data_IF_846994819277
#
_entry.id   IF_846994819277
#
_cell.length_a   1.000
_cell.length_b   1.000
_cell.length_c   1.000
_cell.angle_alpha   90.00
_cell.angle_beta   90.00
_cell.angle_gamma   90.00
#
_symmetry.space_group_name_H-M   'P 1'
#
loop_
_entity.id
_entity.type
_entity.pdbx_description
1 polymer ?
#
# COMPACT_ATOMS: atom_id res chain seq x y z
N UNK A 1 -13.56 -21.07 34.77
CA UNK A 1 -13.16 -19.79 34.06
C UNK A 1 -13.37 -20.62 32.80
N UNK A 2 -14.23 -20.19 31.92
CA UNK A 2 -14.21 -20.13 30.15
C UNK A 2 -13.96 -18.85 29.45
N UNK A 3 -12.29 -18.83 28.93
CA UNK A 3 -12.16 -17.68 27.96
C UNK A 3 -12.84 -17.29 26.69
N UNK A 4 -13.71 -16.56 26.42
CA UNK A 4 -14.69 -16.44 25.45
C UNK A 4 -13.84 -15.73 24.36
N UNK A 5 -13.31 -16.65 23.17
CA UNK A 5 -12.56 -15.90 22.21
C UNK A 5 -13.44 -15.05 21.29
N UNK A 6 -14.40 -13.86 21.61
CA UNK A 6 -14.67 -13.00 21.32
C UNK A 6 -14.36 -11.71 21.18
N UNK A 7 -13.80 -11.12 19.90
CA UNK A 7 -13.90 -9.37 19.33
C UNK A 7 -12.55 -8.83 20.30
N UNK A 8 -11.10 -9.24 20.24
CA UNK A 8 -10.10 -8.73 20.48
C UNK A 8 -10.66 -6.93 19.68
N UNK A 9 -10.32 -5.75 20.64
CA UNK A 9 -10.78 -4.22 20.72
C UNK A 9 -10.11 -3.59 19.38
N UNK A 10 -10.90 -3.99 18.49
CA UNK A 10 -10.47 -2.92 17.06
C UNK A 10 -11.58 -1.71 16.92
N UNK A 11 -11.05 -0.72 17.16
CA UNK A 11 -11.72 0.40 16.70
C UNK A 11 -12.63 0.19 15.29
N UNK A 12 -13.51 0.34 15.66
CA UNK A 12 -14.62 -0.23 14.20
C UNK A 12 -14.97 1.90 14.08
N UNK A 13 -13.85 2.26 13.22
CA UNK A 13 -14.33 3.30 13.11
C UNK A 13 -15.26 3.45 12.16
N UNK A 14 -16.94 3.99 12.24
CA UNK A 14 -17.98 3.80 11.35
C UNK A 14 -17.56 5.14 10.47
N UNK A 15 -17.78 5.01 9.57
CA UNK A 15 -17.57 6.10 8.34
C UNK A 15 -18.37 7.01 8.63
N UNK A 16 -18.00 8.26 8.63
CA UNK A 16 -18.18 9.33 9.47
C UNK A 16 -18.75 10.02 10.77
N UNK A 17 -18.41 8.81 11.78
CA UNK A 17 -18.69 8.91 13.61
C UNK A 17 -17.48 9.52 14.13
N UNK A 18 -16.30 9.82 13.40
CA UNK A 18 -14.99 9.99 14.33
C UNK A 18 -14.17 10.51 12.84
N UNK A 19 -13.75 11.86 13.79
CA UNK A 19 -12.62 13.19 12.69
C UNK A 19 -11.60 11.55 12.74
N UNK A 20 -11.36 12.17 11.66
CA UNK A 20 -9.75 11.22 11.11
C UNK A 20 -8.41 12.32 11.76
N UNK A 21 -7.23 11.75 12.52
CA UNK A 21 -6.54 12.39 13.28
C UNK A 21 -5.76 13.11 12.86
N UNK A 22 -5.40 14.35 13.22
CA UNK A 22 -4.61 15.59 12.56
C UNK A 22 -2.92 15.30 12.88
N UNK A 23 -2.52 15.52 11.63
CA UNK A 23 -0.76 15.44 11.87
C UNK A 23 -0.42 14.42 11.83
N UNK A 24 -1.27 13.33 11.07
CA UNK A 24 -0.58 11.91 10.76
C UNK A 24 0.74 11.98 10.66
N UNK A 25 1.45 12.31 9.62
CA UNK A 25 2.76 12.40 8.97
C UNK A 25 3.19 12.46 10.24
N UNK A 26 2.91 13.55 11.09
CA UNK A 26 4.03 14.10 12.48
C UNK A 26 4.29 12.85 13.12
N UNK A 27 2.98 12.14 13.75
CA UNK A 27 2.99 11.54 14.57
C UNK A 27 3.80 10.41 14.10
N UNK A 28 3.51 9.71 13.34
CA UNK A 28 4.01 8.52 12.16
C UNK A 28 5.77 8.37 12.34
N UNK A 29 5.76 9.87 11.66
CA UNK A 29 7.36 10.14 11.94
C UNK A 29 8.33 9.95 12.84
N UNK A 30 7.65 10.65 13.99
CA UNK A 30 8.33 10.39 15.75
C UNK A 30 7.89 9.12 16.26
N UNK A 31 6.84 8.46 15.63
CA UNK A 31 6.68 6.98 16.37
C UNK A 31 7.60 5.65 15.58
N UNK A 32 7.70 5.94 14.48
CA UNK A 32 7.98 5.03 13.06
C UNK A 32 9.35 5.42 13.01
N UNK A 33 10.51 5.12 13.34
CA UNK A 33 12.14 5.60 12.71
C UNK A 33 12.01 5.46 11.12
N UNK A 34 11.48 4.37 10.28
CA UNK A 34 11.37 3.95 9.46
C UNK A 34 10.27 4.38 8.50
N UNK A 35 9.43 6.10 7.96
CA UNK A 35 8.72 6.26 7.57
C UNK A 35 8.88 6.68 6.14
N UNK A 36 8.12 6.13 5.04
CA UNK A 36 8.16 6.47 3.63
C UNK A 36 6.94 7.11 3.53
N UNK A 37 6.90 8.17 3.37
CA UNK A 37 5.87 9.15 2.48
C UNK A 37 6.53 9.52 1.30
N UNK A 38 4.89 9.26 0.10
CA UNK A 38 5.36 9.29 -0.93
C UNK A 38 3.36 9.71 -1.73
N UNK A 39 3.47 10.70 -3.33
CA UNK A 39 2.05 10.81 -3.57
C UNK A 39 2.20 9.93 -4.39
N UNK A 40 1.24 8.38 -4.14
CA UNK A 40 0.92 7.57 -4.90
C UNK A 40 -0.05 7.83 -5.94
N UNK A 41 -0.29 8.55 -5.78
CA UNK A 41 -1.58 8.76 -6.86
C UNK A 41 -1.29 9.28 -7.90
N UNK A 42 -0.40 10.69 -7.52
CA UNK A 42 0.24 11.57 -8.35
C UNK A 42 1.38 10.74 -9.14
N UNK A 43 1.97 9.63 -8.80
CA UNK A 43 3.02 8.36 -9.60
C UNK A 43 2.12 7.69 -10.77
N UNK A 44 1.02 7.15 -10.21
CA UNK A 44 0.10 6.74 -10.88
C UNK A 44 -0.70 7.58 -11.83
N UNK A 45 -1.22 8.37 -12.01
CA UNK A 45 -1.45 9.89 -12.52
C UNK A 45 -0.62 9.87 -13.77
N UNK A 46 0.81 10.06 -13.38
CA UNK A 46 1.83 10.05 -14.56
C UNK A 46 2.20 8.97 -15.80
N UNK A 47 1.67 8.03 -14.74
CA UNK A 47 1.57 6.75 -15.67
C UNK A 47 0.21 6.47 -16.74
N UNK A 48 -0.67 7.65 -16.49
CA UNK A 48 -1.79 7.57 -17.30
C UNK A 48 -3.01 6.28 -16.75
N UNK A 49 -2.66 6.03 -15.48
CA UNK A 49 -3.96 4.94 -14.71
C UNK A 49 -3.72 5.76 -13.32
N UNK A 50 -4.60 6.54 -13.00
CA UNK A 50 -4.79 6.82 -11.10
C UNK A 50 -5.04 5.51 -10.53
N UNK A 51 -5.39 4.38 -11.33
CA UNK A 51 -6.36 2.88 -10.22
C UNK A 51 -5.26 2.31 -9.88
N UNK A 52 -4.07 2.32 -10.48
CA UNK A 52 -2.83 1.79 -10.37
C UNK A 52 -1.80 2.16 -9.19
N UNK A 53 -2.21 3.23 -8.42
CA UNK A 53 -2.09 4.06 -7.39
C UNK A 53 -1.20 2.62 -6.35
N UNK A 54 -2.27 1.61 -5.89
CA UNK A 54 -2.20 0.57 -4.66
C UNK A 54 -0.65 -0.32 -5.27
N UNK A 55 -0.53 -0.98 -6.75
CA UNK A 55 0.26 -1.09 -7.07
C UNK A 55 1.81 -0.64 -6.94
N UNK A 56 1.81 0.99 -7.24
CA UNK A 56 3.13 1.71 -6.53
C UNK A 56 3.22 1.31 -5.45
N UNK A 57 2.25 1.30 -4.20
CA UNK A 57 2.00 1.20 -3.14
C UNK A 57 3.04 -0.38 -2.91
N UNK A 58 2.79 -1.42 -3.11
CA UNK A 58 3.27 -2.55 -3.56
C UNK A 58 4.52 -2.63 -3.78
N UNK A 59 5.15 -1.88 -4.82
CA UNK A 59 6.32 -1.78 -5.52
C UNK A 59 7.14 -1.26 -4.28
N UNK A 60 6.59 0.05 -3.64
CA UNK A 60 7.71 0.39 -2.15
C UNK A 60 7.27 -0.20 -1.51
N UNK A 61 6.22 -1.12 -1.10
CA UNK A 61 6.90 -1.95 0.15
C UNK A 61 7.80 -3.03 0.22
N UNK A 62 7.87 -3.56 -1.06
CA UNK A 62 8.71 -4.81 -1.82
C UNK A 62 9.72 -4.42 -1.05
N UNK A 63 10.30 -3.30 -2.12
CA UNK A 63 12.13 -2.56 -1.75
C UNK A 63 11.75 -2.36 -0.15
N UNK A 64 10.57 -1.79 0.74
CA UNK A 64 11.16 -1.51 1.88
C UNK A 64 11.25 -2.60 2.79
N UNK A 65 10.58 -3.77 2.26
CA UNK A 65 10.80 -5.74 3.17
C UNK A 65 12.25 -6.15 2.81
N UNK A 66 12.83 -5.54 1.25
CA UNK A 66 14.15 -6.38 0.64
C UNK A 66 13.27 -7.72 0.23
N UNK A 67 12.41 -7.79 -0.60
CA UNK A 67 12.03 -8.95 -1.23
C UNK A 67 11.63 -8.31 -2.48
N UNK A 68 12.80 -8.05 -3.22
CA UNK A 68 12.77 -7.95 -5.21
C UNK A 68 13.63 -9.18 -5.38
N UNK A 69 14.22 -10.12 -4.69
CA UNK A 69 14.82 -11.28 -5.42
C UNK A 69 13.72 -12.07 -5.77
N UNK A 70 12.61 -11.81 -5.41
CA UNK A 70 11.34 -13.05 -5.88
C UNK A 70 10.60 -12.52 -7.15
N UNK A 71 10.02 -13.23 -8.26
CA UNK A 71 9.40 -12.69 -9.82
C UNK A 71 8.28 -12.48 -9.26
N UNK A 72 7.65 -10.76 -8.78
CA UNK A 72 6.64 -10.58 -8.71
C UNK A 72 5.99 -9.74 -10.04
N UNK A 73 7.03 -9.90 -11.22
CA UNK A 73 6.13 -10.21 -12.69
C UNK A 73 5.52 -11.49 -12.75
N UNK A 74 5.95 -12.48 -11.98
CA UNK A 74 4.98 -13.76 -12.40
C UNK A 74 4.02 -13.48 -11.43
N UNK A 75 3.94 -13.52 -10.03
CA UNK A 75 3.20 -13.22 -9.44
C UNK A 75 1.91 -12.43 -10.01
N UNK A 76 2.42 -10.86 -10.63
CA UNK A 76 1.27 -10.18 -11.35
C UNK A 76 0.65 -11.07 -12.07
N UNK A 77 1.35 -11.40 -12.58
CA UNK A 77 0.23 -12.29 -14.04
C UNK A 77 -0.28 -13.52 -13.78
N UNK A 78 -0.16 -14.13 -12.55
CA UNK A 78 -1.48 -15.52 -12.08
C UNK A 78 -2.66 -14.38 -11.54
N UNK A 79 -2.00 -12.70 -10.77
CA UNK A 79 -3.55 -12.37 -10.21
C UNK A 79 -4.01 -11.35 -10.81
N UNK A 80 -3.72 -10.76 -12.20
CA UNK A 80 -3.79 -9.82 -12.66
C UNK A 80 -4.52 -10.18 -14.12
N UNK A 81 -5.74 -9.43 -14.55
CA UNK A 81 -5.84 -9.87 -15.73
C UNK A 81 -5.16 -9.17 -16.61
N UNK A 82 -4.63 -9.82 -17.51
CA UNK A 82 -3.90 -9.70 -19.30
C UNK A 82 -4.14 -8.22 -19.68
N UNK A 83 -5.35 -7.97 -19.75
CA UNK A 83 -5.98 -6.69 -20.12
C UNK A 83 -4.96 -5.33 -19.06
N UNK A 84 -4.84 -5.51 -18.19
CA UNK A 84 -4.54 -4.60 -17.33
C UNK A 84 -3.06 -5.00 -16.37
N UNK A 85 -2.53 -5.69 -16.93
CA UNK A 85 -1.28 -6.20 -16.37
C UNK A 85 0.13 -4.83 -16.83
N UNK A 86 -0.02 -4.35 -17.49
CA UNK A 86 1.16 -3.64 -18.19
C UNK A 86 1.02 -2.72 -17.64
N UNK A 87 -0.22 -1.75 -17.47
CA UNK A 87 -0.27 -0.50 -16.38
C UNK A 87 0.27 -0.87 -15.15
N UNK A 88 -0.54 -2.24 -14.65
CA UNK A 88 0.07 -2.11 -13.02
C UNK A 88 1.46 -2.72 -12.85
N UNK A 89 1.87 -3.25 -13.90
CA UNK A 89 3.90 -3.91 -14.25
C UNK A 89 4.64 -2.20 -13.64
N UNK A 90 4.07 -1.48 -14.67
CA UNK A 90 4.72 -0.03 -14.76
C UNK A 90 4.70 0.19 -13.62
N UNK A 91 3.09 0.67 -12.99
CA UNK A 91 3.04 1.18 -11.23
C UNK A 91 3.73 0.23 -10.43
N UNK A 92 4.22 -0.94 -10.71
CA UNK A 92 4.96 -1.85 -9.56
C UNK A 92 6.42 -1.10 -9.62
N UNK A 93 7.33 -1.41 -10.82
CA UNK A 93 8.47 -1.12 -11.24
C UNK A 93 8.65 0.67 -10.60
N UNK A 94 7.39 1.39 -11.05
CA UNK A 94 8.01 3.28 -10.55
C UNK A 94 8.15 2.69 -9.00
N UNK A 95 6.98 1.85 -8.32
CA UNK A 95 7.02 1.57 -6.69
C UNK A 95 8.53 1.28 -6.05
N UNK A 96 8.82 0.20 -6.78
CA UNK A 96 10.50 -0.19 -6.66
C UNK A 96 11.43 1.12 -6.60
N UNK A 97 10.74 1.80 -7.95
CA UNK A 97 12.28 3.08 -7.88
C UNK A 97 12.66 4.13 -7.13
N UNK A 98 11.11 4.27 -5.77
CA UNK A 98 10.75 4.86 -4.94
C UNK A 98 12.01 4.38 -3.97
#
# INVERSE_FOLDING_TARGET
MHFNLTQENRPHVTPGTEDYPQEILESLTQAVERTIVLQAVKLAEQLGNIRTHNIVLLGVLVKALGLEQLDWVQVMKDLIPEKVLEANVKAFKTGLAV
#
